data_IF_417063464152
#
_entry.id   IF_417063464152
#
_cell.length_a   1.000
_cell.length_b   1.000
_cell.length_c   1.000
_cell.angle_alpha   90.00
_cell.angle_beta   90.00
_cell.angle_gamma   90.00
#
_symmetry.space_group_name_H-M   'P 1'
#
loop_
_entity.id
_entity.type
_entity.pdbx_description
1 polymer ?
#
# COMPACT_ATOMS: atom_id res chain seq x y z
N UNK A 1 -54.10 1.70 39.67
CA UNK A 1 -54.24 2.81 38.78
C UNK A 1 -52.94 2.99 38.09
N UNK A 2 -52.41 2.89 36.88
CA UNK A 2 -51.49 3.46 35.52
C UNK A 2 -50.46 3.12 35.91
N UNK A 3 -50.41 2.36 34.91
CA UNK A 3 -48.81 1.49 34.52
C UNK A 3 -48.15 2.74 33.55
N UNK A 4 -46.72 3.02 33.29
CA UNK A 4 -46.39 3.72 33.00
C UNK A 4 -44.63 2.35 31.80
N UNK A 5 -45.40 2.50 30.50
CA UNK A 5 -44.97 1.28 29.67
C UNK A 5 -43.96 2.68 29.02
N UNK A 6 -42.64 1.37 28.11
CA UNK A 6 -41.71 2.45 27.51
C UNK A 6 -42.28 3.12 25.86
N UNK A 7 -41.32 4.24 25.92
CA UNK A 7 -41.36 4.91 24.19
C UNK A 7 -39.76 4.89 23.94
N UNK A 8 -39.60 4.16 22.96
CA UNK A 8 -38.49 4.01 21.87
C UNK A 8 -38.58 5.55 21.33
N UNK A 9 -37.62 6.90 21.41
CA UNK A 9 -37.73 7.77 20.66
C UNK A 9 -37.21 7.21 19.06
N UNK A 10 -37.57 7.51 17.84
CA UNK A 10 -37.70 6.97 16.65
C UNK A 10 -37.15 8.29 16.15
N UNK A 11 -36.00 8.07 15.33
CA UNK A 11 -35.27 9.24 14.45
C UNK A 11 -35.99 10.25 13.48
N UNK A 12 -37.16 10.40 13.74
CA UNK A 12 -38.18 11.27 12.42
C UNK A 12 -39.17 12.25 13.23
N UNK A 13 -38.64 13.04 14.15
CA UNK A 13 -38.92 14.87 14.03
C UNK A 13 -38.18 15.60 13.84
N UNK A 14 -37.67 16.41 12.99
CA UNK A 14 -37.07 17.91 12.85
C UNK A 14 -37.53 18.36 11.76
N UNK A 15 -38.24 18.44 10.82
CA UNK A 15 -38.38 19.34 10.21
C UNK A 15 -40.02 20.06 10.22
N UNK A 16 -40.43 21.38 11.00
CA UNK A 16 -41.23 21.81 10.45
C UNK A 16 -41.45 22.79 11.79
N UNK A 17 -40.95 24.13 11.27
CA UNK A 17 -41.58 25.21 11.66
C UNK A 17 -40.50 27.01 11.24
N UNK A 18 -40.75 27.40 11.05
CA UNK A 18 -39.95 29.06 11.20
C UNK A 18 -39.92 29.61 9.82
N UNK A 19 -40.45 30.44 9.11
CA UNK A 19 -40.18 31.11 7.90
C UNK A 19 -40.57 32.90 8.49
N UNK A 20 -39.27 33.16 8.55
CA UNK A 20 -39.53 34.82 9.08
C UNK A 20 -38.46 35.41 8.42
N UNK A 21 -38.48 36.17 7.18
CA UNK A 21 -37.42 36.92 6.43
C UNK A 21 -36.92 38.24 7.58
N UNK A 22 -35.64 38.21 7.72
CA UNK A 22 -34.56 38.94 8.18
C UNK A 22 -33.07 38.98 7.25
N UNK A 23 -33.17 40.25 6.38
CA UNK A 23 -31.73 40.02 5.55
C UNK A 23 -30.57 40.36 5.92
N UNK A 24 -30.07 39.50 6.76
CA UNK A 24 -28.38 39.03 6.92
C UNK A 24 -27.72 39.21 6.04
N UNK A 25 -26.88 40.29 5.15
CA UNK A 25 -25.54 39.52 4.37
C UNK A 25 -25.09 38.91 4.84
N UNK A 26 -25.64 37.09 5.15
CA UNK A 26 -24.55 36.14 5.22
C UNK A 26 -23.61 36.31 4.38
N UNK A 27 -22.18 36.81 4.31
CA UNK A 27 -21.04 36.31 3.64
C UNK A 27 -20.51 34.75 3.72
N UNK A 28 -20.89 34.55 2.07
CA UNK A 28 -20.51 33.69 1.81
C UNK A 28 -19.54 33.32 2.20
N UNK A 29 -18.77 32.48 2.82
CA UNK A 29 -17.76 31.69 3.25
C UNK A 29 -17.51 31.19 1.40
N UNK A 30 -16.10 31.82 1.24
CA UNK A 30 -16.02 31.21 -0.90
C UNK A 30 -15.91 30.03 -0.19
N UNK A 31 -17.29 29.29 -0.70
CA UNK A 31 -16.63 27.53 -1.43
C UNK A 31 -15.78 27.55 -2.29
N UNK A 32 -14.50 26.98 -2.08
CA UNK A 32 -14.02 25.82 -3.22
C UNK A 32 -15.03 25.06 -3.78
N UNK A 33 -14.92 25.16 -4.88
CA UNK A 33 -16.24 24.00 -5.61
C UNK A 33 -17.64 24.33 -6.09
N UNK A 34 -18.00 25.72 -5.92
CA UNK A 34 -19.49 25.97 -6.14
C UNK A 34 -19.41 25.97 -7.53
N UNK A 35 -19.61 24.70 -8.11
CA UNK A 35 -19.60 24.03 -9.89
C UNK A 35 -20.34 25.11 -10.68
N UNK A 36 -20.41 24.88 -11.74
CA UNK A 36 -20.80 25.90 -12.68
C UNK A 36 -22.41 26.32 -11.85
N UNK A 37 -23.10 27.16 -11.49
CA UNK A 37 -24.68 27.47 -11.11
C UNK A 37 -25.69 26.96 -12.32
N UNK A 38 -25.41 27.10 -13.37
CA UNK A 38 -26.19 26.63 -14.41
C UNK A 38 -26.46 24.94 -14.49
N UNK A 39 -25.34 24.29 -13.84
CA UNK A 39 -25.61 22.93 -14.00
C UNK A 39 -26.18 22.47 -12.70
N UNK A 40 -26.13 23.12 -11.60
CA UNK A 40 -27.12 22.96 -10.72
C UNK A 40 -28.14 23.08 -10.07
N UNK A 41 -29.49 21.92 -9.53
CA UNK A 41 -30.46 22.15 -9.41
C UNK A 41 -31.21 23.21 -9.09
N UNK A 42 -32.17 23.61 -9.88
CA UNK A 42 -33.35 22.95 -10.42
C UNK A 42 -32.50 22.93 -11.97
N UNK A 43 -31.89 23.18 -12.70
CA UNK A 43 -31.41 23.48 -13.85
C UNK A 43 -30.93 22.20 -14.50
N UNK A 44 -31.37 22.22 -15.37
CA UNK A 44 -30.55 21.36 -16.62
C UNK A 44 -29.21 20.97 -16.89
N UNK A 45 -29.02 20.35 -16.37
CA UNK A 45 -27.22 20.34 -16.33
C UNK A 45 -26.68 19.91 -18.18
N UNK A 46 -25.77 20.72 -18.61
CA UNK A 46 -25.59 21.07 -20.21
C UNK A 46 -24.80 19.19 -20.47
N UNK A 47 -24.23 18.56 -19.85
CA UNK A 47 -24.20 17.08 -20.11
C UNK A 47 -25.70 16.31 -20.65
N UNK A 48 -26.65 16.53 -20.29
CA UNK A 48 -27.85 15.88 -20.16
C UNK A 48 -28.66 16.70 -21.57
N UNK A 49 -27.69 17.59 -22.54
CA UNK A 49 -28.52 17.96 -23.49
C UNK A 49 -28.19 17.62 -25.06
N UNK A 50 -26.92 16.56 -24.90
CA UNK A 50 -25.89 15.99 -26.02
C UNK A 50 -25.58 14.54 -25.88
N UNK A 51 -25.55 13.44 -26.87
CA UNK A 51 -24.84 12.38 -26.57
C UNK A 51 -23.64 12.56 -26.20
N UNK A 52 -23.12 11.52 -25.35
CA UNK A 52 -21.68 11.23 -24.96
C UNK A 52 -21.17 10.17 -26.29
N UNK A 53 -19.93 10.00 -26.12
CA UNK A 53 -19.20 9.04 -26.61
C UNK A 53 -19.94 7.58 -26.42
N UNK A 54 -19.95 6.74 -27.62
CA UNK A 54 -20.78 5.30 -27.77
C UNK A 54 -19.81 4.28 -27.23
N UNK A 55 -20.26 3.00 -27.44
CA UNK A 55 -19.94 2.09 -26.43
C UNK A 55 -18.11 1.40 -27.60
N UNK A 56 -17.35 1.17 -26.89
CA UNK A 56 -16.39 0.67 -27.52
C UNK A 56 -15.34 1.96 -28.17
N UNK A 57 -15.62 3.38 -28.22
CA UNK A 57 -14.70 4.06 -28.32
C UNK A 57 -12.92 4.23 -27.44
N UNK A 58 -13.30 3.78 -26.58
CA UNK A 58 -12.09 3.31 -25.34
C UNK A 58 -11.62 1.85 -25.42
N UNK A 59 -11.65 1.26 -26.20
CA UNK A 59 -11.21 -0.75 -25.91
C UNK A 59 -10.61 -0.63 -24.88
N UNK A 60 -10.16 -0.13 -24.56
CA UNK A 60 -9.04 0.07 -22.97
C UNK A 60 -9.14 1.07 -22.29
N UNK A 61 -10.62 1.19 -20.74
CA UNK A 61 -10.59 2.10 -20.30
C UNK A 61 -9.41 3.04 -19.72
N UNK A 62 -9.71 4.58 -19.66
CA UNK A 62 -8.47 5.05 -18.61
C UNK A 62 -9.28 5.91 -17.47
N UNK A 63 -8.76 6.79 -16.73
CA UNK A 63 -10.01 7.56 -15.20
C UNK A 63 -10.11 8.69 -16.62
N UNK A 64 -11.07 9.51 -16.17
CA UNK A 64 -11.51 10.25 -16.30
C UNK A 64 -10.85 11.81 -16.22
N UNK A 65 -10.81 12.60 -17.20
CA UNK A 65 -9.88 13.69 -17.46
C UNK A 65 -10.07 15.10 -15.84
N UNK A 66 -10.82 14.60 -14.72
CA UNK A 66 -10.53 15.14 -13.57
C UNK A 66 -10.41 14.31 -12.92
N UNK A 67 -9.60 13.04 -12.90
CA UNK A 67 -9.18 12.29 -11.87
C UNK A 67 -7.00 12.12 -12.32
N UNK A 68 -7.28 13.37 -13.09
CA UNK A 68 -5.62 13.74 -13.70
C UNK A 68 -4.75 13.54 -13.03
N UNK A 69 -4.72 13.94 -11.58
CA UNK A 69 -3.75 14.18 -10.52
C UNK A 69 -3.67 12.61 -9.90
N UNK A 70 -4.42 11.63 -9.70
CA UNK A 70 -4.66 10.54 -9.83
C UNK A 70 -3.51 9.65 -10.13
N UNK A 71 -2.04 10.30 -10.26
CA UNK A 71 -0.97 9.54 -10.35
C UNK A 71 0.30 8.71 -10.00
N UNK A 72 1.16 7.93 -9.73
CA UNK A 72 2.64 7.72 -9.75
C UNK A 72 3.18 8.85 -9.46
N UNK A 73 3.98 9.46 -8.44
CA UNK A 73 4.99 10.59 -8.37
C UNK A 73 5.96 9.91 -8.12
N UNK A 74 7.40 10.44 -8.32
CA UNK A 74 9.04 9.98 -8.07
C UNK A 74 9.28 11.89 -7.28
N UNK A 75 10.15 11.47 -6.30
CA UNK A 75 10.88 12.60 -6.04
C UNK A 75 12.95 12.44 -6.01
N UNK A 76 13.20 12.99 -7.49
CA UNK A 76 14.16 13.71 -8.09
C UNK A 76 15.27 13.59 -7.15
N UNK A 77 15.72 13.99 -6.01
CA UNK A 77 16.42 14.02 -5.35
C UNK A 77 16.89 12.21 -4.50
N UNK A 78 15.65 11.85 -4.25
CA UNK A 78 15.79 10.34 -3.44
C UNK A 78 17.28 9.54 -3.71
N UNK A 79 17.17 9.41 -5.49
CA UNK A 79 17.91 8.38 -5.74
C UNK A 79 19.15 9.08 -7.19
N UNK A 80 20.30 8.67 -7.20
CA UNK A 80 21.16 8.94 -8.56
C UNK A 80 20.72 9.27 -9.93
N UNK A 81 19.74 8.21 -9.86
CA UNK A 81 19.28 7.95 -11.05
C UNK A 81 17.94 7.37 -11.30
N UNK A 82 17.44 7.81 -12.11
CA UNK A 82 15.53 7.11 -12.61
C UNK A 82 15.61 5.57 -12.71
N UNK A 83 16.47 4.56 -13.59
CA UNK A 83 16.42 3.85 -13.51
C UNK A 83 16.59 2.99 -12.65
N UNK A 84 17.53 3.50 -11.50
CA UNK A 84 17.48 3.10 -9.93
C UNK A 84 16.87 3.65 -8.88
N UNK A 85 15.52 4.05 -9.60
CA UNK A 85 14.56 4.76 -8.43
C UNK A 85 13.29 4.25 -7.89
N UNK A 86 12.33 5.18 -7.40
CA UNK A 86 11.39 4.32 -7.04
C UNK A 86 10.50 5.59 -6.99
N UNK A 87 8.78 5.16 -7.44
CA UNK A 87 7.78 6.25 -7.29
C UNK A 87 6.49 5.65 -6.72
N UNK A 88 5.73 6.40 -6.22
CA UNK A 88 4.80 6.21 -5.31
C UNK A 88 3.58 6.32 -5.49
N UNK A 89 2.92 5.04 -4.74
CA UNK A 89 1.01 4.94 -5.61
C UNK A 89 0.45 6.10 -4.46
N UNK A 90 -0.64 6.91 -5.35
CA UNK A 90 -0.99 8.02 -4.71
C UNK A 90 -2.48 7.20 -3.38
N UNK A 91 -1.70 7.27 -2.36
CA UNK A 91 -2.74 6.54 -1.55
C UNK A 91 -3.85 7.44 -0.97
N UNK A 92 -3.72 9.13 -1.10
CA UNK A 92 -4.43 9.96 -0.52
C UNK A 92 -5.78 9.74 -1.27
N UNK A 93 -5.78 9.55 -2.68
CA UNK A 93 -6.85 9.44 -3.63
C UNK A 93 -7.56 7.94 -3.66
N UNK A 94 -6.79 7.04 -3.01
CA UNK A 94 -7.52 5.43 -2.98
C UNK A 94 -7.91 5.06 -1.98
N UNK A 95 -9.23 4.79 -2.52
CA UNK A 95 -10.45 3.58 -1.54
C UNK A 95 -10.21 2.31 -1.78
N UNK A 96 -11.10 1.52 -0.47
CA UNK A 96 -10.67 -0.05 -0.58
C UNK A 96 -9.27 -0.13 -0.23
N UNK A 97 -8.77 -1.92 -0.63
CA UNK A 97 -8.00 -2.07 -0.38
C UNK A 97 -7.16 -2.65 -1.84
N UNK A 98 -7.53 -2.57 -3.05
CA UNK A 98 -6.94 -2.75 -4.21
C UNK A 98 -6.72 -1.70 -4.58
N UNK A 99 -5.12 -1.77 -5.11
CA UNK A 99 -4.46 -0.62 -5.74
C UNK A 99 -4.60 -0.97 -7.41
N UNK A 100 -5.19 0.36 -8.48
CA UNK A 100 -5.40 -0.02 -9.49
C UNK A 100 -4.06 -0.32 -10.40
N UNK A 101 -3.74 -1.29 -11.22
CA UNK A 101 -2.54 -1.46 -11.78
C UNK A 101 -1.50 -0.45 -12.08
N UNK A 102 -2.10 0.65 -12.66
CA UNK A 102 -1.17 1.78 -13.51
C UNK A 102 -0.93 2.65 -12.39
N UNK A 103 -1.35 2.44 -11.13
CA UNK A 103 -0.75 2.98 -9.73
C UNK A 103 0.34 1.84 -8.89
N UNK A 104 -0.06 1.42 -8.57
CA UNK A 104 0.86 -0.04 -8.44
C UNK A 104 2.34 0.84 -8.74
N UNK A 105 2.85 1.27 -7.13
CA UNK A 105 4.14 1.89 -7.09
C UNK A 105 5.64 1.27 -7.88
N UNK A 106 6.30 1.93 -8.33
CA UNK A 106 7.66 1.24 -9.01
C UNK A 106 8.73 1.11 -8.00
N UNK A 107 9.47 -0.02 -8.86
CA UNK A 107 11.28 0.35 -7.72
C UNK A 107 11.65 -0.72 -8.94
N UNK A 108 13.02 0.20 -9.14
CA UNK A 108 13.78 -0.76 -10.43
C UNK A 108 15.80 -0.19 -9.88
N UNK A 109 16.20 -1.53 -10.21
CA UNK A 109 17.74 -0.56 -9.78
C UNK A 109 18.16 -0.98 -11.61
N UNK A 110 17.76 -1.39 -12.39
CA UNK A 110 18.13 -1.08 -13.47
C UNK A 110 17.35 -0.48 -14.67
N UNK A 111 15.97 0.23 -14.64
CA UNK A 111 15.51 0.34 -15.44
C UNK A 111 13.77 -0.87 -15.62
N UNK A 112 13.14 -0.93 -16.82
CA UNK A 112 12.10 -1.61 -16.88
C UNK A 112 12.57 -2.59 -17.87
N UNK A 113 12.52 -4.39 -17.79
CA UNK A 113 12.91 -4.60 -18.61
C UNK A 113 11.70 -5.16 -19.90
N UNK A 114 11.98 -4.87 -21.17
CA UNK A 114 11.07 -5.48 -21.98
C UNK A 114 11.43 -6.67 -22.68
N UNK A 115 10.67 -7.52 -21.80
CA UNK A 115 10.56 -8.92 -21.86
C UNK A 115 9.70 -9.82 -23.12
N UNK A 116 9.89 -9.86 -24.42
CA UNK A 116 8.92 -10.37 -25.29
C UNK A 116 9.14 -12.27 -24.73
N UNK A 117 7.69 -12.40 -24.24
CA UNK A 117 7.15 -13.56 -23.19
C UNK A 117 7.43 -15.11 -23.95
N UNK A 118 7.70 -15.23 -25.72
CA UNK A 118 8.18 -16.30 -26.65
C UNK A 118 9.39 -16.52 -26.20
N UNK A 119 10.50 -16.08 -26.09
CA UNK A 119 11.62 -15.94 -25.49
C UNK A 119 12.13 -15.85 -24.08
N UNK A 120 11.31 -15.64 -23.16
CA UNK A 120 11.18 -16.03 -22.04
C UNK A 120 11.17 -16.97 -21.29
N UNK A 121 12.27 -17.40 -20.42
CA UNK A 121 12.66 -18.76 -19.65
C UNK A 121 12.52 -18.58 -18.45
N UNK A 122 11.92 -19.75 -17.55
CA UNK A 122 12.07 -19.83 -16.01
C UNK A 122 12.80 -20.62 -15.83
N UNK A 123 14.20 -20.77 -15.31
CA UNK A 123 15.17 -21.95 -14.90
C UNK A 123 14.93 -22.30 -13.60
N UNK A 124 14.53 -23.77 -13.49
CA UNK A 124 15.10 -23.85 -11.75
C UNK A 124 15.75 -25.52 -11.85
N UNK A 125 17.23 -25.03 -11.09
CA UNK A 125 18.44 -25.82 -11.38
C UNK A 125 18.84 -25.61 -9.85
N UNK A 126 20.06 -26.73 -9.57
CA UNK A 126 21.22 -26.68 -8.01
C UNK A 126 20.53 -27.83 -7.89
N UNK A 127 20.52 -27.81 -6.48
CA UNK A 127 20.19 -29.04 -5.69
C UNK A 127 18.70 -29.85 -6.09
N UNK A 128 18.63 -29.97 -6.92
CA UNK A 128 17.19 -30.63 -7.53
C UNK A 128 17.12 -32.14 -8.47
N UNK A 129 16.50 -33.15 -8.24
CA UNK A 129 16.36 -34.01 -8.82
C UNK A 129 16.19 -33.89 -10.48
N UNK A 130 15.26 -32.85 -11.19
CA UNK A 130 15.43 -32.84 -12.45
C UNK A 130 15.31 -31.72 -12.49
N UNK A 131 16.80 -30.91 -13.14
CA UNK A 131 16.15 -29.30 -13.18
C UNK A 131 15.18 -29.46 -14.43
N UNK A 132 14.40 -27.72 -14.63
CA UNK A 132 13.17 -27.03 -15.09
C UNK A 132 13.48 -26.46 -15.91
N UNK A 133 13.35 -26.20 -17.40
CA UNK A 133 13.60 -24.91 -18.10
C UNK A 133 11.76 -24.66 -18.77
N UNK A 134 11.13 -23.84 -18.17
CA UNK A 134 9.48 -23.45 -18.83
C UNK A 134 9.84 -22.54 -19.37
N UNK A 135 8.53 -22.62 -20.09
CA UNK A 135 7.96 -21.69 -21.55
C UNK A 135 7.06 -20.97 -20.36
N UNK A 136 6.50 -19.72 -20.66
CA UNK A 136 5.05 -18.97 -19.84
C UNK A 136 3.84 -19.58 -20.06
N UNK A 137 3.57 -20.51 -21.33
CA UNK A 137 2.53 -21.26 -21.37
C UNK A 137 2.93 -22.61 -20.93
N UNK A 138 3.89 -23.32 -20.49
CA UNK A 138 3.92 -24.40 -19.55
C UNK A 138 3.86 -24.08 -18.60
N UNK A 139 3.86 -23.14 -17.60
CA UNK A 139 3.84 -22.14 -16.26
C UNK A 139 2.43 -22.37 -16.28
N UNK A 140 1.78 -22.23 -17.44
CA UNK A 140 0.41 -21.70 -17.17
C UNK A 140 -0.67 -23.21 -17.36
N UNK A 141 -0.04 -23.78 -17.34
CA UNK A 141 -0.60 -25.58 -17.27
C UNK A 141 -0.50 -25.84 -15.92
N UNK A 142 -0.13 -25.72 -14.94
CA UNK A 142 0.09 -25.99 -13.50
C UNK A 142 -1.09 -25.32 -12.93
N UNK A 143 -1.69 -25.69 -11.68
CA UNK A 143 -2.90 -25.73 -10.64
C UNK A 143 -2.60 -24.04 -10.46
N UNK A 144 -3.38 -23.37 -10.48
CA UNK A 144 -3.50 -21.90 -10.50
C UNK A 144 -3.75 -21.36 -9.24
N UNK A 145 -3.37 -20.45 -8.49
CA UNK A 145 -3.60 -19.82 -7.15
C UNK A 145 -4.17 -18.43 -7.64
N UNK A 146 -4.85 -17.47 -7.11
CA UNK A 146 -5.42 -16.64 -6.51
C UNK A 146 -5.10 -15.37 -5.42
N UNK A 147 -4.54 -14.50 -5.05
CA UNK A 147 -4.39 -14.24 -3.85
C UNK A 147 -4.48 -12.48 -3.89
N UNK A 148 -4.58 -12.33 -2.91
CA UNK A 148 -4.42 -10.63 -2.83
C UNK A 148 -3.77 -10.26 -1.62
N UNK A 149 -2.69 -9.68 -1.60
CA UNK A 149 -1.21 -9.40 -1.08
C UNK A 149 -1.01 -8.04 -0.85
N UNK A 150 0.03 -7.70 0.49
CA UNK A 150 0.25 -6.37 -0.09
C UNK A 150 2.08 -6.65 -0.69
N UNK A 151 2.34 -5.09 -1.15
CA UNK A 151 3.80 -5.30 -1.64
C UNK A 151 4.08 -4.30 -1.10
N UNK A 152 5.05 -4.00 0.11
CA UNK A 152 5.90 -2.76 0.87
C UNK A 152 7.20 -2.65 0.14
N UNK A 153 7.83 -2.02 0.28
CA UNK A 153 9.34 -1.58 -0.32
C UNK A 153 10.32 -1.54 1.24
N UNK A 154 10.66 -1.83 1.33
CA UNK A 154 11.87 -2.07 2.73
C UNK A 154 12.11 -0.62 3.57
N UNK A 155 12.11 0.62 2.12
CA UNK A 155 12.51 1.40 2.51
C UNK A 155 11.23 2.88 2.31
N UNK A 156 9.97 2.26 2.59
CA UNK A 156 8.88 3.45 3.05
C UNK A 156 8.68 3.46 4.29
N UNK A 157 8.92 4.76 4.30
CA UNK A 157 8.76 5.71 5.54
C UNK A 157 10.48 5.96 6.06
N UNK A 158 11.06 5.11 4.98
CA UNK A 158 12.82 5.57 5.47
C UNK A 158 13.43 6.57 5.60
N UNK A 159 12.97 7.87 4.46
CA UNK A 159 13.10 9.09 5.48
C UNK A 159 12.89 9.39 6.47
N UNK A 160 11.89 9.00 6.50
CA UNK A 160 11.55 9.53 7.71
C UNK A 160 11.75 9.24 9.62
N UNK A 161 12.93 8.35 9.21
CA UNK A 161 13.79 8.10 10.43
C UNK A 161 14.66 8.74 10.65
N UNK A 162 14.66 10.24 10.70
CA UNK A 162 15.21 10.98 11.14
C UNK A 162 14.43 12.62 11.74
N UNK A 163 13.24 12.69 10.82
CA UNK A 163 12.45 13.73 11.37
C UNK A 163 11.18 13.56 10.42
N UNK A 164 10.38 14.35 10.05
CA UNK A 164 9.37 14.79 8.96
C UNK A 164 10.17 15.26 7.86
N UNK A 165 10.05 15.19 6.52
CA UNK A 165 10.74 15.52 5.40
C UNK A 165 10.07 15.64 4.31
N UNK A 166 8.87 14.28 3.66
CA UNK A 166 8.20 14.77 2.59
C UNK A 166 6.77 14.75 3.22
N UNK A 167 6.27 16.12 2.26
CA UNK A 167 4.93 16.44 2.93
C UNK A 167 3.81 15.85 2.00
N UNK A 168 3.15 14.28 2.50
CA UNK A 168 2.13 13.93 1.57
C UNK A 168 2.16 12.37 2.22
N UNK A 169 1.07 11.33 2.40
CA UNK A 169 1.15 9.83 2.64
C UNK A 169 1.53 8.72 1.28
N UNK A 170 1.32 9.97 -0.03
CA UNK A 170 1.81 9.35 -0.91
C UNK A 170 3.49 9.32 -0.72
N UNK A 171 3.92 10.49 -0.73
CA UNK A 171 5.59 10.32 -0.35
C UNK A 171 6.35 9.49 0.90
N UNK A 172 5.91 9.68 1.75
CA UNK A 172 5.62 9.00 3.08
C UNK A 172 5.63 7.37 3.16
N UNK A 173 4.47 6.99 2.66
CA UNK A 173 4.10 5.73 3.13
C UNK A 173 4.04 4.92 1.21
N UNK A 174 3.81 5.42 0.53
CA UNK A 174 2.97 4.99 -1.01
C UNK A 174 4.25 4.52 -2.06
N UNK A 175 5.09 4.18 -1.37
CA UNK A 175 6.06 2.76 -1.14
C UNK A 175 5.13 1.48 -1.36
N UNK A 176 4.34 1.59 -1.55
CA UNK A 176 3.46 0.13 -1.18
C UNK A 176 1.87 0.38 -2.36
N UNK A 177 1.53 -1.51 -2.22
CA UNK A 177 0.62 -1.30 -3.04
C UNK A 177 -0.18 -2.99 -2.77
N UNK A 178 -1.70 -3.27 -3.20
CA UNK A 178 -2.02 -4.48 -3.14
C UNK A 178 -2.39 -4.89 -4.22
N UNK A 179 -2.76 -5.73 -4.48
CA UNK A 179 -3.67 -6.42 -5.74
C UNK A 179 -3.32 -7.95 -5.64
N UNK A 180 -4.40 -8.46 -6.62
CA UNK A 180 -4.75 -10.45 -6.57
C UNK A 180 -3.81 -10.55 -7.18
N UNK A 181 -2.94 -11.45 -7.05
CA UNK A 181 -2.25 -12.25 -7.81
C UNK A 181 -2.55 -13.35 -8.35
N UNK A 182 -2.28 -13.81 -9.51
CA UNK A 182 -2.65 -15.13 -10.36
C UNK A 182 -1.66 -15.85 -10.82
N UNK A 183 -1.24 -16.89 -10.24
CA UNK A 183 0.30 -17.58 -10.72
C UNK A 183 0.34 -18.72 -10.26
N UNK A 184 0.99 -19.61 -10.15
CA UNK A 184 2.02 -21.29 -9.93
C UNK A 184 2.13 -21.13 -8.51
N UNK A 185 1.85 -21.92 -7.13
CA UNK A 185 2.68 -21.93 -5.83
C UNK A 185 4.11 -22.63 -6.39
N UNK A 186 5.18 -21.54 -5.91
CA UNK A 186 6.49 -21.92 -6.03
C UNK A 186 6.79 -23.22 -5.00
N UNK A 187 6.11 -23.70 -4.29
CA UNK A 187 5.91 -25.19 -3.59
C UNK A 187 5.63 -25.99 -4.76
N UNK A 188 4.96 -26.00 -5.61
CA UNK A 188 4.62 -27.41 -6.53
C UNK A 188 5.54 -27.42 -7.49
N UNK A 189 6.03 -25.89 -8.46
CA UNK A 189 7.35 -26.11 -8.84
C UNK A 189 8.55 -26.60 -8.09
N UNK A 190 9.11 -26.79 -7.35
CA UNK A 190 9.81 -26.97 -6.15
C UNK A 190 9.89 -28.46 -6.30
N UNK A 191 8.32 -29.19 -5.67
CA UNK A 191 8.44 -30.54 -5.60
C UNK A 191 8.54 -31.38 -7.00
N UNK A 192 7.99 -30.64 -7.91
CA UNK A 192 8.20 -31.17 -9.79
C UNK A 192 9.63 -31.54 -9.80
N UNK A 193 10.53 -30.35 -9.40
CA UNK A 193 12.41 -30.08 -10.02
C UNK A 193 12.48 -31.37 -8.73
N UNK A 194 11.76 -31.77 -7.65
CA UNK A 194 12.90 -32.15 -6.42
C UNK A 194 13.81 -32.49 -5.65
N UNK A 195 13.28 -31.41 -5.16
CA UNK A 195 14.47 -30.85 -4.20
C UNK A 195 15.53 -31.72 -3.35
N UNK A 196 16.23 -31.57 -3.61
CA UNK A 196 16.97 -32.34 -2.78
C UNK A 196 17.17 -32.23 -1.30
N UNK A 197 17.92 -33.40 -0.29
CA UNK A 197 17.62 -33.25 1.05
C UNK A 197 18.50 -32.06 1.62
N UNK A 198 19.68 -31.64 1.28
CA UNK A 198 20.58 -30.71 1.74
C UNK A 198 20.09 -29.33 0.83
N UNK A 199 19.06 -29.20 0.27
CA UNK A 199 18.46 -28.24 -0.12
C UNK A 199 17.85 -27.49 0.15
N UNK A 200 18.20 -25.90 0.95
CA UNK A 200 17.84 -25.03 1.86
C UNK A 200 17.13 -23.64 1.29
N UNK A 201 18.31 -23.33 0.53
CA UNK A 201 18.09 -22.25 0.08
C UNK A 201 17.62 -21.77 -1.42
N UNK A 202 16.87 -20.87 -1.99
CA UNK A 202 17.22 -20.53 -3.26
C UNK A 202 17.71 -19.15 -3.53
N UNK A 203 18.57 -19.02 -4.97
CA UNK A 203 18.73 -18.17 -5.32
C UNK A 203 17.95 -17.70 -6.50
N UNK A 204 17.11 -16.32 -6.36
CA UNK A 204 16.34 -15.95 -6.84
C UNK A 204 16.68 -15.00 -8.00
N UNK A 205 16.78 -14.92 -9.28
CA UNK A 205 17.06 -14.04 -10.13
C UNK A 205 16.40 -13.25 -11.33
N UNK A 206 16.77 -11.88 -11.48
CA UNK A 206 15.47 -11.34 -12.30
C UNK A 206 16.60 -11.37 -13.43
N UNK A 207 15.30 -10.70 -14.87
CA UNK A 207 15.90 -10.68 -16.24
C UNK A 207 16.64 -8.99 -16.67
N UNK A 208 16.38 -8.28 -15.72
CA UNK A 208 16.82 -6.84 -15.85
C UNK A 208 18.15 -6.87 -16.36
N UNK A 209 19.19 -5.47 -16.50
CA UNK A 209 19.70 -5.61 -16.19
C UNK A 209 20.65 -5.43 -14.67
N UNK A 210 19.96 -5.33 -14.03
CA UNK A 210 20.92 -5.29 -12.13
C UNK A 210 20.90 -6.57 -11.91
N UNK A 211 19.99 -7.33 -12.75
CA UNK A 211 19.81 -9.00 -11.98
C UNK A 211 19.53 -9.24 -10.71
N UNK A 212 18.77 -8.64 -10.53
CA UNK A 212 18.22 -8.38 -9.30
C UNK A 212 18.39 -9.91 -8.57
N UNK A 213 18.97 -10.05 -7.56
CA UNK A 213 18.89 -11.22 -6.76
C UNK A 213 18.87 -11.35 -5.54
N UNK A 214 18.24 -12.37 -5.05
CA UNK A 214 18.37 -12.74 -3.54
C UNK A 214 18.53 -14.38 -2.85
N UNK A 215 18.66 -14.09 -1.86
CA UNK A 215 18.23 -14.90 -1.20
C UNK A 215 16.69 -15.26 -0.30
N UNK A 216 16.22 -16.94 -0.35
CA UNK A 216 14.74 -17.03 -0.26
C UNK A 216 15.11 -18.25 0.50
N UNK A 217 14.70 -18.34 1.83
CA UNK A 217 14.73 -19.52 2.45
C UNK A 217 14.02 -20.71 1.95
N UNK A 218 14.19 -22.00 2.15
CA UNK A 218 13.15 -22.80 1.34
C UNK A 218 11.62 -23.06 1.74
N UNK A 219 12.20 -23.34 3.25
CA UNK A 219 10.66 -23.04 3.95
C UNK A 219 9.43 -22.08 3.39
N UNK A 220 10.16 -20.61 3.65
CA UNK A 220 9.39 -19.67 3.19
C UNK A 220 8.77 -19.92 1.41
N UNK A 221 10.12 -20.19 0.48
CA UNK A 221 9.25 -20.99 -0.87
C UNK A 221 7.91 -21.89 -0.90
N UNK A 222 8.09 -22.78 0.14
CA UNK A 222 7.40 -23.80 0.29
C UNK A 222 5.89 -22.96 0.86
N UNK A 223 5.94 -22.62 1.91
CA UNK A 223 4.80 -21.92 2.55
C UNK A 223 3.99 -20.63 1.62
N UNK A 224 4.10 -20.05 0.99
CA UNK A 224 3.14 -18.86 0.87
C UNK A 224 3.35 -18.50 -0.92
N UNK A 225 5.06 -18.54 -1.34
CA UNK A 225 5.29 -17.71 -2.65
C UNK A 225 4.84 -18.59 -3.98
N UNK A 226 4.35 -17.51 -4.67
CA UNK A 226 3.74 -17.50 -5.57
C UNK A 226 4.24 -17.06 -6.76
N UNK A 227 4.70 -17.80 -8.05
CA UNK A 227 5.25 -16.94 -9.74
C UNK A 227 4.03 -16.75 -10.25
N UNK A 228 3.99 -15.79 -10.23
CA UNK A 228 2.76 -14.32 -10.89
C UNK A 228 2.99 -14.19 -12.13
N UNK A 229 1.82 -14.60 -13.25
CA UNK A 229 1.95 -14.15 -14.23
C UNK A 229 0.64 -13.11 -14.50
N UNK A 230 0.06 -12.55 -13.30
CA UNK A 230 -1.23 -11.45 -13.85
C UNK A 230 -1.21 -10.79 -12.57
N UNK A 231 -2.21 -9.97 -12.55
CA UNK A 231 -2.19 -8.69 -11.01
C UNK A 231 -3.59 -8.50 -11.52
N UNK A 232 -4.33 -8.26 -10.66
CA UNK A 232 -6.07 -7.64 -10.79
C UNK A 232 -6.74 -8.32 -11.85
N UNK A 233 -6.50 -9.40 -12.14
CA UNK A 233 -7.14 -10.14 -13.16
C UNK A 233 -6.45 -10.45 -14.61
N UNK A 234 -5.90 -9.53 -14.98
CA UNK A 234 -4.89 -9.25 -16.07
C UNK A 234 -3.44 -9.24 -16.01
N UNK A 235 -3.30 -9.37 -17.16
CA UNK A 235 -1.42 -9.79 -17.01
C UNK A 235 -0.55 -8.84 -16.23
N UNK A 236 0.64 -9.30 -15.88
CA UNK A 236 1.82 -8.30 -15.47
C UNK A 236 1.60 -6.93 -16.49
N UNK A 237 1.66 -5.78 -16.17
CA UNK A 237 2.79 -4.43 -16.55
C UNK A 237 4.08 -5.42 -16.36
N UNK A 238 4.51 -4.18 -17.85
CA UNK A 238 6.23 -4.40 -18.03
C UNK A 238 6.86 -3.85 -16.82
N UNK A 239 5.92 -2.49 -16.07
CA UNK A 239 7.03 -2.39 -15.02
C UNK A 239 7.31 -2.72 -13.56
N UNK A 240 5.85 -4.25 -13.35
CA UNK A 240 5.70 -4.78 -12.50
C UNK A 240 6.29 -5.88 -12.54
N UNK A 241 6.91 -6.21 -13.44
CA UNK A 241 7.79 -7.76 -14.00
C UNK A 241 7.35 -8.36 -14.96
N UNK A 242 6.19 -8.29 -15.59
CA UNK A 242 5.72 -8.91 -17.30
C UNK A 242 7.06 -9.74 -17.47
N UNK A 243 6.91 -11.02 -18.15
CA UNK A 243 5.91 -11.63 -18.45
C UNK A 243 5.61 -12.33 -16.78
N UNK A 244 6.66 -12.82 -15.77
CA UNK A 244 6.61 -13.07 -14.69
C UNK A 244 7.34 -12.73 -13.48
N UNK A 245 6.86 -12.82 -11.97
CA UNK A 245 7.69 -12.56 -11.04
C UNK A 245 7.62 -13.45 -9.96
N UNK A 246 8.42 -13.65 -8.70
CA UNK A 246 7.61 -13.50 -7.40
C UNK A 246 7.19 -12.77 -6.82
N UNK A 247 6.27 -13.51 -6.06
CA UNK A 247 5.40 -13.13 -4.80
C UNK A 247 6.06 -13.56 -3.68
N UNK A 248 6.41 -12.67 -2.40
CA UNK A 248 6.79 -13.51 -1.39
C UNK A 248 5.76 -12.37 -0.01
N UNK A 249 4.94 -13.18 -0.16
CA UNK A 249 3.89 -12.38 0.86
C UNK A 249 4.31 -11.99 2.33
N UNK A 250 4.09 -11.03 2.62
CA UNK A 250 4.51 -10.66 3.86
C UNK A 250 5.70 -9.82 4.47
N UNK A 251 6.63 -10.53 3.43
CA UNK A 251 8.05 -10.01 3.09
C UNK A 251 8.52 -8.95 2.02
N UNK A 252 9.61 -7.88 2.59
CA UNK A 252 9.97 -7.24 1.77
C UNK A 252 10.08 -7.19 0.60
N UNK A 253 9.74 -5.78 -0.20
CA UNK A 253 9.27 -6.10 -1.79
C UNK A 253 10.47 -6.42 -2.54
N UNK A 254 12.03 -5.99 -2.52
CA UNK A 254 13.15 -6.56 -2.71
C UNK A 254 13.37 -7.80 -3.24
N UNK A 255 12.35 -8.51 -2.02
CA UNK A 255 12.56 -10.58 -2.17
C UNK A 255 11.29 -10.25 -3.75
N UNK A 256 10.78 -9.67 -4.28
CA UNK A 256 9.68 -9.99 -5.05
C UNK A 256 10.13 -9.68 -6.46
N UNK A 257 11.36 -10.56 -6.45
CA UNK A 257 12.14 -10.35 -8.21
C UNK A 257 10.77 -10.32 -9.31
N UNK A 258 10.91 -9.38 -10.01
CA UNK A 258 10.38 -9.04 -11.40
C UNK A 258 10.98 -9.70 -12.33
N UNK A 259 10.89 -10.16 -13.30
CA UNK A 259 11.32 -10.48 -14.65
C UNK A 259 11.95 -11.59 -14.71
N UNK A 260 11.84 -12.46 -13.53
CA UNK A 260 11.70 -13.71 -12.54
C UNK A 260 12.75 -14.85 -13.90
N UNK A 261 14.00 -15.11 -14.15
CA UNK A 261 14.40 -15.95 -15.00
C UNK A 261 14.76 -16.89 -14.21
N UNK A 262 15.20 -17.26 -13.01
CA UNK A 262 16.08 -18.40 -12.51
C UNK A 262 15.81 -18.59 -11.51
N UNK A 263 15.79 -19.81 -10.85
CA UNK A 263 15.90 -20.11 -9.40
C UNK A 263 16.68 -21.01 -9.17
N UNK A 264 17.93 -21.17 -8.59
CA UNK A 264 18.81 -22.21 -8.06
C UNK A 264 18.88 -22.49 -6.64
N UNK A 265 18.15 -23.80 -6.42
CA UNK A 265 18.62 -24.67 -5.03
C UNK A 265 19.58 -24.64 -4.77
N UNK A 266 20.18 -24.24 -3.40
CA UNK A 266 21.43 -24.39 -2.89
C UNK A 266 21.44 -24.29 -1.49
N UNK A 267 22.72 -24.91 -0.89
CA UNK A 267 22.63 -25.31 0.79
C UNK A 267 22.72 -23.75 1.84
N UNK A 268 23.37 -23.14 1.01
CA UNK A 268 23.53 -21.72 1.62
C UNK A 268 22.74 -20.33 0.86
N UNK A 269 23.17 -19.56 2.18
CA UNK A 269 22.37 -17.88 1.36
C UNK A 269 23.34 -17.46 0.61
N UNK A 270 23.26 -16.74 -0.57
CA UNK A 270 24.47 -16.09 -1.97
C UNK A 270 25.10 -14.76 -1.02
N UNK A 271 24.43 -14.65 0.03
CA UNK A 271 25.11 -12.84 0.44
C UNK A 271 25.55 -11.57 -0.94
N UNK A 272 24.06 -11.52 -1.67
CA UNK A 272 24.58 -11.18 -2.81
C UNK A 272 24.27 -9.53 -2.33
N UNK A 273 24.79 -8.70 -3.63
CA UNK A 273 24.39 -6.95 -2.89
C UNK A 273 23.11 -6.65 -2.00
N UNK A 274 21.96 -7.13 -2.81
CA UNK A 274 21.12 -6.95 -2.25
C UNK A 274 20.75 -7.65 -0.87
N UNK A 275 21.24 -7.41 -0.05
CA UNK A 275 21.29 -8.60 1.38
C UNK A 275 22.55 -8.33 2.15
N UNK A 276 23.50 -7.40 1.15
CA UNK A 276 25.08 -6.90 2.48
C UNK A 276 24.70 -5.69 1.86
N UNK A 277 25.00 -5.00 1.51
CA UNK A 277 25.74 -3.80 1.18
C UNK A 277 23.60 -3.10 1.46
N UNK A 278 22.84 -3.30 0.52
CA UNK A 278 21.49 -3.05 0.77
C UNK A 278 20.53 -4.22 1.57
N UNK A 279 19.46 -3.57 2.34
CA UNK A 279 18.77 -3.97 2.49
C UNK A 279 19.15 -4.61 3.82
N UNK A 280 19.89 -4.33 4.52
CA UNK A 280 20.64 -4.23 5.77
C UNK A 280 20.67 -3.74 6.75
N UNK A 281 20.06 -3.26 8.08
CA UNK A 281 19.61 -2.07 8.89
C UNK A 281 20.82 -1.92 9.84
N UNK A 282 21.63 -0.85 9.89
CA UNK A 282 22.49 -0.65 10.70
C UNK A 282 22.31 0.43 11.88
N UNK A 283 22.24 -0.42 12.75
CA UNK A 283 22.31 -0.10 14.31
C UNK A 283 23.48 0.54 15.17
N UNK A 284 23.02 1.66 15.90
CA UNK A 284 23.75 2.48 17.05
C UNK A 284 25.30 1.62 17.04
N UNK A 285 25.18 0.34 17.72
CA UNK A 285 26.59 -0.20 17.98
C UNK A 285 27.55 -0.54 16.80
N UNK A 286 27.03 0.28 15.10
CA UNK A 286 27.85 -0.16 14.58
C UNK A 286 27.97 -1.28 13.42
N UNK A 287 26.72 -2.09 14.16
CA UNK A 287 26.38 -3.53 13.65
C UNK A 287 25.43 -3.72 12.49
N UNK A 288 25.35 -4.53 11.50
CA UNK A 288 23.68 -4.45 10.60
C UNK A 288 23.14 -5.53 10.71
N UNK A 289 21.55 -5.68 11.22
CA UNK A 289 20.67 -6.17 10.85
C UNK A 289 20.38 -7.31 9.56
N UNK A 290 20.66 -8.18 9.08
CA UNK A 290 20.63 -8.74 7.99
C UNK A 290 19.52 -10.05 7.87
N UNK A 291 19.11 -10.27 6.66
CA UNK A 291 17.51 -10.65 6.79
C UNK A 291 16.75 -10.58 7.70
N UNK A 292 16.55 -9.36 7.88
CA UNK A 292 15.19 -8.81 7.90
C UNK A 292 14.00 -8.75 7.26
N UNK A 293 13.38 -9.79 7.04
CA UNK A 293 12.42 -9.67 5.92
C UNK A 293 11.58 -9.60 5.99
N UNK A 294 10.35 -9.65 7.35
CA UNK A 294 9.23 -9.83 7.44
C UNK A 294 8.78 -8.13 7.52
N UNK A 295 8.03 -7.68 6.77
CA UNK A 295 7.03 -6.42 7.07
C UNK A 295 5.88 -6.32 8.52
N UNK A 296 6.52 -5.60 9.38
CA UNK A 296 5.94 -5.77 10.43
C UNK A 296 4.65 -4.99 10.95
N UNK A 297 3.71 -5.18 11.49
CA UNK A 297 2.49 -4.32 11.33
C UNK A 297 2.83 -2.72 11.33
N UNK A 298 1.51 -2.49 10.17
CA UNK A 298 2.12 -0.34 10.32
C UNK A 298 0.72 -0.22 9.78
N UNK A 299 0.47 0.96 9.99
CA UNK A 299 -0.90 1.90 9.70
C UNK A 299 -0.66 3.16 8.78
N UNK A 300 -1.42 3.56 8.14
CA UNK A 300 -1.47 4.88 7.84
C UNK A 300 -2.95 5.79 7.73
N UNK A 301 -3.69 7.00 8.20
CA UNK A 301 -4.33 7.65 7.42
C UNK A 301 -4.23 8.59 6.28
N UNK A 302 -4.80 8.34 5.39
CA UNK A 302 -4.61 8.67 4.20
C UNK A 302 -5.58 9.75 3.73
N UNK A 303 -7.04 10.22 4.83
CA UNK A 303 -7.24 11.31 4.66
C UNK A 303 -8.31 11.36 5.94
N UNK A 304 -8.20 12.46 6.97
CA UNK A 304 -7.22 14.33 6.43
C UNK A 304 -5.62 13.54 6.06
N UNK A 305 -5.08 14.44 5.20
CA UNK A 305 -3.67 14.02 4.86
C UNK A 305 -3.23 15.33 4.73
N UNK A 306 -2.02 15.66 4.30
CA UNK A 306 -1.13 16.84 3.75
C UNK A 306 -1.96 16.96 1.82
N UNK A 307 -2.14 16.00 1.62
CA UNK A 307 -2.73 16.05 0.05
C UNK A 307 -4.07 16.00 0.16
N UNK A 308 -4.72 15.39 1.41
CA UNK A 308 -6.59 15.40 1.38
C UNK A 308 -6.55 16.54 2.36
N UNK A 309 -6.32 18.12 2.58
CA UNK A 309 -6.97 18.75 3.55
C UNK A 309 -8.39 18.68 3.95
N UNK A 310 -8.96 19.36 5.12
CA UNK A 310 -10.35 19.17 5.38
C UNK A 310 -10.88 20.66 4.53
N UNK A 311 -11.53 20.81 3.24
CA UNK A 311 -11.79 21.93 2.62
C UNK A 311 -13.56 22.17 3.01
N UNK A 312 -14.32 21.64 3.86
CA UNK A 312 -15.78 21.38 3.36
C UNK A 312 -16.01 21.91 5.22
N UNK A 313 -14.86 22.41 5.81
CA UNK A 313 -15.16 23.52 6.99
C UNK A 313 -15.78 22.24 8.39
N UNK A 314 -16.02 22.87 9.30
CA UNK A 314 -16.58 21.95 10.37
C UNK A 314 -17.61 21.41 10.29
N UNK A 315 -17.36 20.23 11.11
CA UNK A 315 -18.78 19.41 11.07
C UNK A 315 -18.49 17.74 11.18
N UNK A 316 -19.18 16.93 10.58
CA UNK A 316 -19.18 15.74 10.05
C UNK A 316 -17.77 15.11 9.11
N UNK A 317 -16.78 14.53 10.08
CA UNK A 317 -15.70 14.32 9.42
C UNK A 317 -15.39 12.77 9.25
N UNK A 318 -14.44 12.35 8.43
CA UNK A 318 -13.78 10.79 8.15
C UNK A 318 -13.10 11.07 8.29
N UNK A 319 -11.80 10.40 9.03
CA UNK A 319 -10.73 9.61 9.05
C UNK A 319 -10.50 8.20 8.14
N UNK A 320 -10.19 8.00 7.21
CA UNK A 320 -9.72 6.98 6.11
C UNK A 320 -8.06 6.81 6.25
N UNK A 321 -8.07 5.56 6.53
CA UNK A 321 -6.86 5.08 6.08
C UNK A 321 -6.49 3.43 5.52
N UNK A 322 -5.31 3.45 5.97
CA UNK A 322 -4.63 1.58 5.59
C UNK A 322 -3.72 1.08 6.60
N UNK A 323 -3.95 -0.06 7.10
CA UNK A 323 -3.35 -1.01 7.94
C UNK A 323 -3.11 -2.05 7.24
N UNK A 324 -1.56 -2.89 7.33
CA UNK A 324 -1.33 -4.30 6.93
C UNK A 324 -0.48 -4.64 8.01
N UNK A 325 -0.43 -6.19 7.91
CA UNK A 325 0.87 -6.54 8.67
C UNK A 325 1.20 -7.99 8.06
N UNK A 326 2.65 -8.21 7.40
CA UNK A 326 3.53 -9.13 6.80
C UNK A 326 3.37 -10.14 8.04
N UNK A 327 3.26 -10.06 9.33
CA UNK A 327 3.08 -11.23 10.51
C UNK A 327 1.41 -12.25 10.10
N UNK A 328 0.63 -11.77 9.90
CA UNK A 328 -0.97 -12.16 9.71
C UNK A 328 -1.48 -11.23 8.85
N UNK A 329 -3.11 -11.42 9.81
CA UNK A 329 -3.85 -9.94 9.30
C UNK A 329 -4.03 -9.18 10.57
N UNK A 330 -4.42 -8.43 9.88
CA UNK A 330 -4.87 -7.29 11.03
C UNK A 330 -5.89 -7.41 11.74
N UNK A 331 -5.88 -7.35 13.20
CA UNK A 331 -6.88 -7.74 14.50
C UNK A 331 -7.73 -6.38 14.73
N UNK A 332 -6.97 -5.15 14.91
CA UNK A 332 -7.57 -3.72 14.82
C UNK A 332 -7.05 -2.81 14.69
N UNK A 333 -7.29 -1.23 14.37
CA UNK A 333 -6.73 -0.40 14.34
C UNK A 333 -7.45 1.05 14.95
N UNK A 334 -6.44 1.79 16.05
CA UNK A 334 -7.17 2.73 16.73
C UNK A 334 -6.52 3.88 16.21
N UNK A 335 -7.32 4.74 16.31
CA UNK A 335 -7.15 6.42 16.34
C UNK A 335 -6.92 6.88 17.65
N UNK A 336 -6.08 8.18 16.82
CA UNK A 336 -5.97 9.07 17.60
C UNK A 336 -6.26 10.43 17.16
N UNK A 337 -6.99 11.57 18.25
CA UNK A 337 -6.80 12.98 17.76
C UNK A 337 -5.90 13.75 18.43
N UNK A 338 -5.16 13.35 19.24
CA UNK A 338 -4.66 14.32 20.57
C UNK A 338 -3.00 13.69 20.16
N UNK A 339 -2.55 13.33 19.48
CA UNK A 339 -1.04 12.70 19.35
C UNK A 339 -0.80 11.69 20.63
N UNK A 340 -1.52 10.43 20.30
CA UNK A 340 -1.53 9.58 20.89
C UNK A 340 -1.87 8.94 22.55
N UNK A 341 -2.54 10.58 23.21
CA UNK A 341 -2.82 10.29 24.45
C UNK A 341 -4.47 9.72 24.93
N UNK A 342 -5.31 9.67 23.62
CA UNK A 342 -6.16 8.90 23.85
C UNK A 342 -6.79 8.47 22.60
N UNK A 343 -6.92 6.88 22.53
CA UNK A 343 -7.29 6.09 21.31
C UNK A 343 -8.73 5.64 21.28
N UNK A 344 -9.36 5.55 20.10
CA UNK A 344 -10.85 5.31 19.54
C UNK A 344 -10.64 3.78 18.64
N UNK A 345 -11.08 3.03 18.71
CA UNK A 345 -10.91 1.93 18.00
C UNK A 345 -11.53 2.60 16.41
N UNK A 346 -10.71 2.53 15.58
CA UNK A 346 -11.74 2.43 14.41
C UNK A 346 -12.38 1.38 13.72
N UNK A 347 -13.49 1.31 12.74
CA UNK A 347 -13.86 0.47 11.96
C UNK A 347 -12.84 0.02 10.93
N UNK A 348 -12.81 -1.52 10.68
CA UNK A 348 -12.49 -2.12 9.69
C UNK A 348 -13.62 -2.18 8.74
N UNK A 349 -13.33 -1.80 7.40
CA UNK A 349 -14.29 -1.79 5.98
C UNK A 349 -14.00 -3.01 5.29
N UNK A 350 -14.46 -3.64 4.86
CA UNK A 350 -14.01 -5.10 3.89
C UNK A 350 -13.86 -6.30 4.38
N UNK A 351 -13.21 -7.05 3.82
CA UNK A 351 -12.25 -8.13 3.76
C UNK A 351 -10.55 -8.22 4.76
N UNK A 352 -10.60 -8.41 5.49
CA UNK A 352 -9.70 -8.48 6.26
C UNK A 352 -8.93 -10.01 6.15
N UNK A 353 -8.26 -9.67 5.40
CA UNK A 353 -7.12 -10.92 4.87
C UNK A 353 -5.50 -10.95 5.29
N UNK A 354 -4.89 -12.15 5.22
CA UNK A 354 -3.73 -12.43 5.92
C UNK A 354 -2.96 -11.72 4.71
N UNK A 355 -2.08 -11.06 5.23
CA UNK A 355 -0.62 -10.40 4.55
C UNK A 355 -1.51 -9.55 3.43
N UNK A 356 -2.46 -8.77 3.58
CA UNK A 356 -3.61 -7.56 3.00
C UNK A 356 -3.15 -6.40 3.77
N UNK A 357 -3.73 -5.35 2.57
CA UNK A 357 -3.83 -4.11 3.06
C UNK A 357 -5.81 -4.10 4.05
N UNK A 358 -5.67 -3.72 4.75
CA UNK A 358 -6.87 -3.41 5.66
C UNK A 358 -7.57 -2.02 5.27
N UNK A 359 -8.76 -1.70 4.91
CA UNK A 359 -8.98 -0.73 5.26
C UNK A 359 -9.60 0.44 6.43
N UNK A 360 -9.44 0.87 7.26
CA UNK A 360 -10.15 1.72 8.67
C UNK A 360 -10.69 3.03 8.22
N UNK A 361 -12.09 3.13 8.87
CA UNK A 361 -12.67 4.85 9.17
C UNK A 361 -12.84 4.58 10.45
N UNK A 362 -12.94 5.90 10.61
CA UNK A 362 -13.15 6.70 12.22
C UNK A 362 -13.80 7.86 12.04
N UNK A 363 -15.24 7.64 11.95
CA UNK A 363 -16.32 8.99 11.96
C UNK A 363 -16.35 9.93 12.96
N UNK A 364 -15.99 11.29 13.15
CA UNK A 364 -16.73 12.36 14.32
C UNK A 364 -17.23 13.84 13.92
N UNK A 365 -17.77 14.26 14.26
CA UNK A 365 -17.74 15.72 14.46
C UNK A 365 -16.99 16.81 14.80
N UNK A 366 -15.88 16.84 13.69
CA UNK A 366 -15.13 18.00 14.14
C UNK A 366 -15.53 19.68 14.14
N UNK A 367 -14.92 20.10 15.54
CA UNK A 367 -15.30 21.67 16.00
C UNK A 367 -14.69 22.52 15.59
N UNK A 368 -13.46 22.28 14.68
CA UNK A 368 -12.54 23.26 14.19
C UNK A 368 -11.18 23.83 14.84
N UNK A 369 -10.73 22.32 16.00
CA UNK A 369 -10.05 22.86 16.32
C UNK A 369 -8.74 22.17 16.06
N UNK A 370 -7.61 22.31 16.09
CA UNK A 370 -6.24 21.84 15.76
C UNK A 370 -6.29 19.76 16.29
N UNK A 371 -5.69 19.53 15.60
CA UNK A 371 -5.75 17.99 15.68
C UNK A 371 -4.14 17.47 15.12
N UNK A 372 -4.26 16.34 16.16
CA UNK A 372 -2.64 15.47 16.27
C UNK A 372 -3.36 14.26 15.84
N UNK A 373 -3.85 13.64 14.33
CA UNK A 373 -4.34 12.40 13.76
C UNK A 373 -2.88 11.80 13.32
N UNK A 374 -3.47 10.31 14.50
CA UNK A 374 -1.97 9.10 14.66
C UNK A 374 -3.23 7.95 14.00
N UNK A 375 -2.54 6.78 13.49
CA UNK A 375 -3.44 5.66 13.59
C UNK A 375 -2.31 4.51 14.35
N UNK A 376 -2.93 3.46 14.81
CA UNK A 376 -1.93 2.26 15.30
C UNK A 376 -2.86 0.92 15.03
N UNK A 377 -2.06 -0.07 14.71
CA UNK A 377 -2.76 -1.30 14.41
C UNK A 377 -2.24 -2.29 14.95
N UNK A 378 -2.52 -3.22 15.44
CA UNK A 378 -2.80 -4.68 15.62
C UNK A 378 -2.82 -5.57 15.05
N UNK A 379 -1.82 -6.44 14.92
CA UNK A 379 -2.16 -7.48 14.32
C UNK A 379 -2.78 -8.55 14.77
N UNK A 380 -2.75 -9.82 14.19
CA UNK A 380 -3.47 -11.23 15.18
C UNK A 380 -2.58 -11.77 15.81
N UNK A 381 -0.90 -11.41 15.67
CA UNK A 381 0.02 -12.02 17.10
C UNK A 381 0.51 -10.97 18.27
N UNK A 382 -0.66 -10.16 18.31
CA UNK A 382 -0.57 -9.30 19.48
C UNK A 382 0.31 -8.18 18.96
N UNK A 383 0.78 -8.25 18.12
CA UNK A 383 2.26 -6.89 18.25
C UNK A 383 1.76 -5.92 17.67
N UNK A 384 1.57 -4.35 18.27
CA UNK A 384 1.23 -3.27 18.22
C UNK A 384 2.37 -2.19 17.68
N UNK A 385 1.98 -1.77 16.40
CA UNK A 385 2.51 -0.65 15.67
C UNK A 385 3.65 0.42 17.13
N UNK A 386 4.53 0.20 16.98
CA UNK A 386 5.27 1.02 17.76
C UNK A 386 5.47 2.75 17.09
N UNK A 387 5.73 3.38 17.99
CA UNK A 387 6.18 4.83 18.05
C UNK A 387 7.78 5.14 17.15
N UNK A 388 7.48 6.05 16.61
CA UNK A 388 8.81 6.11 15.96
C UNK A 388 10.02 6.61 16.68
N UNK A 389 9.85 6.85 18.24
CA UNK A 389 10.90 7.25 19.21
C UNK A 389 10.89 6.20 19.76
N UNK A 390 10.18 4.83 20.08
CA UNK A 390 10.42 3.63 20.26
C UNK A 390 11.25 2.48 19.57
N UNK A 391 10.75 2.84 18.19
CA UNK A 391 12.40 2.36 17.08
C UNK A 391 13.32 2.77 17.10
N UNK A 392 13.33 4.37 17.60
CA UNK A 392 14.48 5.23 17.19
C UNK A 392 15.38 4.91 18.54
N UNK A 393 14.77 4.64 19.77
CA UNK A 393 15.47 4.10 21.25
C UNK A 393 16.18 2.68 20.90
N UNK A 394 15.93 1.93 19.82
CA UNK A 394 16.54 0.69 19.55
C UNK A 394 17.26 0.44 18.25
N UNK A 395 17.07 1.05 17.35
CA UNK A 395 17.53 1.18 15.85
C UNK A 395 18.45 2.06 15.82
N UNK A 396 17.82 3.17 16.45
CA UNK A 396 18.88 4.75 16.35
C UNK A 396 18.14 5.00 14.80
N UNK A 397 18.55 6.18 14.35
CA UNK A 397 17.90 6.67 13.23
C UNK A 397 18.57 6.34 11.77
N UNK A 398 19.81 5.05 11.50
CA UNK A 398 20.60 4.48 10.54
C UNK A 398 19.90 3.50 9.91
N UNK A 399 18.58 3.13 10.19
CA UNK A 399 18.46 1.79 9.91
C UNK A 399 18.02 1.63 8.82
N UNK A 400 17.79 2.98 8.24
CA UNK A 400 16.99 2.70 6.59
C UNK A 400 15.21 2.59 6.31
N UNK A 401 15.50 1.05 6.39
CA UNK A 401 14.70 0.16 6.07
C UNK A 401 13.37 0.16 6.88
N UNK A 402 12.56 -0.89 7.10
CA UNK A 402 11.68 -1.19 8.58
C UNK A 402 10.97 -0.26 8.95
N UNK A 403 10.75 0.87 8.83
CA UNK A 403 10.37 2.24 9.14
C UNK A 403 8.56 2.28 9.35
N UNK A 404 7.81 1.34 11.00
CA UNK A 404 6.95 0.80 10.67
C UNK A 404 6.19 2.01 11.96
N UNK A 405 6.76 2.77 12.14
CA UNK A 405 6.37 4.00 13.68
C UNK A 405 5.38 4.52 12.86
N UNK A 406 4.04 5.05 13.90
CA UNK A 406 3.41 5.50 13.76
C UNK A 406 3.59 7.10 13.09
N UNK A 407 2.87 7.13 12.46
CA UNK A 407 2.65 8.93 11.67
C UNK A 407 1.82 9.66 12.19
N UNK A 408 1.86 10.61 12.32
CA UNK A 408 1.40 11.93 12.79
C UNK A 408 1.37 12.95 11.91
N UNK A 409 -0.12 13.55 11.51
CA UNK A 409 -0.92 14.26 10.94
C UNK A 409 -1.52 15.64 11.85
N UNK A 410 -0.67 16.60 11.71
CA UNK A 410 -1.36 18.27 12.14
C UNK A 410 -2.70 18.70 11.43
N UNK A 411 -3.64 18.72 12.03
CA UNK A 411 -4.57 19.15 11.17
C UNK A 411 -4.92 20.91 12.11
N UNK A 412 -4.39 21.69 11.09
CA UNK A 412 -4.66 22.89 11.65
C UNK A 412 -5.90 23.33 11.44
N UNK A 413 -6.30 24.64 12.52
CA UNK A 413 -7.86 25.08 12.18
C UNK A 413 -8.32 25.49 10.83
N UNK A 414 -7.57 25.57 9.54
CA UNK A 414 -7.96 26.14 8.90
C UNK A 414 -8.48 25.26 7.60
N UNK A 415 -7.87 23.55 8.39
CA UNK A 415 -8.20 22.23 7.52
C UNK A 415 -6.88 21.74 6.45
N UNK A 416 -5.70 22.43 6.89
CA UNK A 416 -4.43 22.59 5.85
C UNK A 416 -3.79 21.10 7.62
N UNK A 417 -3.40 20.06 6.62
CA UNK A 417 -2.69 19.09 7.01
C UNK A 417 -1.40 18.82 6.58
N UNK A 418 -0.18 19.06 7.64
CA UNK A 418 1.28 18.65 7.89
C UNK A 418 1.88 17.40 8.54
N UNK A 419 2.41 16.91 8.14
CA UNK A 419 3.45 16.28 8.62
C UNK A 419 4.60 16.55 9.48
N UNK A 420 4.45 15.82 10.62
CA UNK A 420 4.57 16.24 12.16
C UNK A 420 5.61 15.21 12.68
N UNK A 421 6.12 15.52 13.96
CA UNK A 421 6.45 14.74 14.45
C UNK A 421 6.16 15.21 16.03
N UNK A 422 5.50 14.35 16.87
CA UNK A 422 5.31 14.65 18.44
C UNK A 422 6.01 13.96 19.25
N UNK A 423 6.90 14.80 20.21
CA UNK A 423 7.71 14.40 21.20
C UNK A 423 7.45 13.36 22.46
#
# INVERSE_FOLDING_TARGET
MSKMDSSRQSRRSFLAAGAGVAASVLAKPAAAGAGNPANQPPNVPEWTKSLGEGVAVRPYGKPSKFEKDVVRRDVEWLTASRESSVSFTPLHELEGIITPNGLCFERHHGGIAEVDPADHRLMIHGLVERPLILTLEELKRYPRVNRIHFMECAANSGMEWRGAQLNGCQFTHGMIHCVQYTGVSLRTLLEEAGVKTNGKWLLVEGADAAAMDRSLPIEKALDDCIIAYKMNGEALYPEQGYPMRLVVPGWQGNLWVKWLRRIKVGDQPWHTREETSKYTDLMPNGKARRFTWSMDAKSVITSPSPQAPIRHGKGFTVVSGLAWSGNGKVKRVDVSLDGGRNWWPARLDGPVLDKALTRFYYEFDWNGEPLLLQSRVQDETGYVQPSKAELRKIRGVNSIYHNNGIQTWHVQANGEVENVEVA
#
